data_IF_582071382767
#
_entry.id   IF_582071382767
#
_cell.length_a   1.000
_cell.length_b   1.000
_cell.length_c   1.000
_cell.angle_alpha   90.00
_cell.angle_beta   90.00
_cell.angle_gamma   90.00
#
_symmetry.space_group_name_H-M   'P 1'
#
loop_
_entity.id
_entity.type
_entity.pdbx_description
1 polymer ?
#
# COMPACT_ATOMS: atom_id res chain seq x y z
N UNK A 1 -8.75 -12.92 -6.86
CA UNK A 1 -7.93 -12.78 -5.87
C UNK A 1 -8.97 -11.93 -3.89
N UNK A 2 -9.61 -12.80 -3.65
CA UNK A 2 -10.66 -12.01 -2.48
C UNK A 2 -9.40 -12.00 -1.39
N UNK A 3 -9.09 -10.84 -0.85
CA UNK A 3 -8.29 -10.81 0.34
C UNK A 3 -8.96 -10.62 1.37
N UNK A 4 -9.39 -10.71 3.04
CA UNK A 4 -9.90 -10.12 3.88
C UNK A 4 -9.83 -8.70 4.03
N UNK A 5 -9.84 -7.83 5.00
CA UNK A 5 -10.15 -6.94 4.87
C UNK A 5 -8.84 -6.44 5.54
N UNK A 6 -8.37 -7.58 6.90
CA UNK A 6 -7.50 -7.71 7.51
C UNK A 6 -5.82 -7.97 7.22
N UNK A 7 -6.20 -8.69 5.85
CA UNK A 7 -5.04 -8.94 5.24
C UNK A 7 -4.46 -8.02 4.37
N UNK A 8 -5.48 -7.21 3.56
CA UNK A 8 -4.80 -5.87 3.18
C UNK A 8 -4.31 -5.22 3.82
N UNK A 9 -4.78 -4.60 5.11
CA UNK A 9 -4.07 -3.76 6.15
C UNK A 9 -2.97 -4.08 6.77
N UNK A 10 -2.49 -5.63 6.99
CA UNK A 10 -1.73 -5.87 7.38
C UNK A 10 -0.68 -5.78 5.80
N UNK A 11 -1.02 -5.71 4.61
CA UNK A 11 -0.19 -5.43 3.40
C UNK A 11 0.33 -3.96 3.21
N UNK A 12 -0.62 -3.42 3.84
CA UNK A 12 -0.26 -1.64 3.70
C UNK A 12 0.79 -1.09 4.76
N UNK A 13 0.42 -2.13 5.63
CA UNK A 13 1.36 -1.60 6.66
C UNK A 13 2.74 -2.47 6.56
N UNK A 14 2.63 -3.18 6.27
CA UNK A 14 3.99 -4.00 5.68
C UNK A 14 4.79 -3.12 4.62
N UNK A 15 4.22 -2.58 3.69
CA UNK A 15 4.76 -1.52 2.55
C UNK A 15 5.17 -0.60 3.52
N UNK A 16 4.10 0.58 4.12
CA UNK A 16 4.45 1.51 5.11
C UNK A 16 5.71 1.22 5.78
N UNK A 17 5.86 0.17 6.36
CA UNK A 17 7.34 -0.16 7.24
C UNK A 17 8.69 -0.48 6.39
N UNK A 18 7.89 -0.41 5.26
CA UNK A 18 8.83 -0.90 4.26
C UNK A 18 9.62 0.22 3.97
N UNK A 19 11.09 0.42 4.42
CA UNK A 19 11.95 1.31 3.12
C UNK A 19 12.23 0.92 1.98
N UNK A 20 11.88 0.06 1.07
CA UNK A 20 12.14 -0.70 -0.22
C UNK A 20 10.73 0.61 -0.90
N UNK A 21 10.95 0.03 -2.24
CA UNK A 21 10.51 0.86 -3.38
C UNK A 21 9.00 0.31 -3.34
N UNK A 22 7.67 0.91 -3.61
CA UNK A 22 6.31 -0.08 -2.89
C UNK A 22 6.38 -1.10 -4.34
N UNK A 23 6.66 -0.55 -5.00
CA UNK A 23 6.72 -1.85 -6.29
C UNK A 23 7.49 -2.91 -6.54
N UNK A 24 8.59 -2.41 -5.20
CA UNK A 24 9.48 -4.03 -5.21
C UNK A 24 8.73 -4.83 -4.61
N UNK A 25 8.07 -4.06 -3.29
CA UNK A 25 7.57 -4.84 -2.39
C UNK A 25 6.46 -5.72 -2.88
N UNK A 26 5.49 -4.92 -3.31
CA UNK A 26 4.33 -5.66 -4.29
C UNK A 26 4.83 -6.68 -5.02
N UNK A 27 5.83 -6.74 -5.52
CA UNK A 27 6.49 -7.57 -6.77
C UNK A 27 6.49 -8.73 -5.80
N UNK A 28 7.91 -8.77 -4.78
CA UNK A 28 8.08 -9.70 -4.11
C UNK A 28 6.18 -10.79 -3.65
N UNK A 29 5.08 -9.93 -2.91
CA UNK A 29 3.94 -10.21 -2.38
C UNK A 29 2.98 -10.88 -3.71
N UNK A 30 3.63 -10.50 -4.72
CA UNK A 30 2.89 -11.22 -6.14
C UNK A 30 1.61 -10.23 -6.31
N UNK A 31 1.55 -9.45 -5.56
CA UNK A 31 0.13 -8.17 -5.71
C UNK A 31 0.65 -7.52 -6.81
N UNK A 32 -0.46 -6.88 -7.56
CA UNK A 32 -0.91 -5.78 -8.92
C UNK A 32 -0.77 -4.89 -8.09
N UNK A 33 0.32 -3.63 -8.62
CA UNK A 33 0.49 -2.66 -8.16
C UNK A 33 -0.89 -2.01 -8.41
N UNK A 34 -1.80 -1.69 -8.94
CA UNK A 34 -2.90 -1.45 -9.71
C UNK A 34 -4.26 -2.04 -8.65
N UNK A 35 -4.43 -3.07 -7.79
CA UNK A 35 -4.94 -3.61 -7.10
C UNK A 35 -5.05 -3.00 -5.76
N UNK A 36 -3.37 -3.07 -5.13
CA UNK A 36 -3.08 -1.98 -4.39
C UNK A 36 -3.45 -0.57 -3.89
N UNK A 37 -2.96 0.26 -4.91
CA UNK A 37 -3.55 1.35 -5.13
C UNK A 37 -5.13 1.87 -5.39
N UNK A 38 -6.07 0.65 -5.79
CA UNK A 38 -7.10 0.86 -5.33
C UNK A 38 -7.94 0.53 -3.86
N UNK A 39 -7.14 -0.44 -3.25
CA UNK A 39 -7.15 -0.28 -1.70
C UNK A 39 -6.28 0.78 -0.88
N UNK A 40 -5.82 1.13 -1.38
CA UNK A 40 -5.21 2.55 -0.79
C UNK A 40 -5.79 3.65 -0.93
N UNK A 41 -6.67 3.98 -1.87
CA UNK A 41 -7.17 4.86 -2.25
C UNK A 41 -8.47 4.68 -1.38
N UNK A 42 -8.93 3.67 -1.02
CA UNK A 42 -10.43 3.44 -0.30
C UNK A 42 -10.16 3.35 1.25
N UNK A 43 -8.97 2.97 1.12
CA UNK A 43 -8.29 3.32 2.99
C UNK A 43 -7.76 4.75 3.17
N UNK A 44 -7.19 5.75 2.65
CA UNK A 44 -7.15 7.16 2.49
C UNK A 44 -8.33 7.58 2.35
N UNK A 45 -9.09 7.67 1.32
CA UNK A 45 -10.61 7.91 1.61
C UNK A 45 -11.00 7.87 2.73
N UNK A 46 -10.76 6.69 3.91
CA UNK A 46 -11.54 6.71 4.91
C UNK A 46 -11.26 7.00 6.40
N UNK A 47 -9.89 7.65 5.82
CA UNK A 47 -9.77 8.88 6.81
C UNK A 47 -8.53 8.73 7.64
N UNK A 48 -8.08 10.08 7.81
CA UNK A 48 -6.86 11.10 8.93
C UNK A 48 -5.12 10.43 8.76
N UNK A 49 -4.63 9.62 8.75
CA UNK A 49 -3.14 9.66 9.14
C UNK A 49 -2.24 10.50 7.28
N UNK A 50 -2.82 11.46 7.31
CA UNK A 50 -1.80 12.14 5.65
C UNK A 50 -0.65 12.61 6.45
N UNK A 51 0.31 12.05 6.39
CA UNK A 51 1.74 13.01 5.87
C UNK A 51 3.11 12.43 5.25
N UNK A 52 3.23 10.69 5.42
CA UNK A 52 4.67 10.27 5.44
C UNK A 52 4.56 9.48 4.00
N UNK A 53 3.69 8.84 3.66
CA UNK A 53 3.38 8.05 2.41
C UNK A 53 3.25 8.69 1.47
N UNK A 54 3.05 9.72 0.70
CA UNK A 54 2.70 10.15 -0.48
C UNK A 54 3.71 10.75 -1.03
N UNK A 55 4.80 10.87 -0.54
CA UNK A 55 6.69 11.73 -0.58
C UNK A 55 7.56 10.33 -0.77
N UNK A 56 6.95 9.46 -0.50
CA UNK A 56 8.47 8.29 -0.63
C UNK A 56 7.41 7.47 -2.00
N UNK A 57 6.76 7.57 -2.51
CA UNK A 57 5.84 6.66 -3.81
C UNK A 57 5.84 7.78 -5.31
N UNK A 58 6.25 9.03 -5.06
CA UNK A 58 6.55 9.81 -6.36
C UNK A 58 7.86 10.79 -6.48
N UNK A 59 9.00 10.01 -5.19
CA UNK A 59 10.27 10.27 -5.94
C UNK A 59 10.76 9.66 -6.53
N UNK A 60 10.66 8.90 -7.51
CA UNK A 60 11.58 8.06 -8.17
C UNK A 60 10.89 8.30 -9.69
#
# INVERSE_FOLDING_TARGET
>A
MRYPASEKIEIIRSVEASHLPVKQTLAMLGIPSSTYYDWYARWVEGGVERRILAAMCVAG
#
